data_IF_096046424548
#
_entry.id   IF_096046424548
#
_cell.length_a   1.000
_cell.length_b   1.000
_cell.length_c   1.000
_cell.angle_alpha   90.00
_cell.angle_beta   90.00
_cell.angle_gamma   90.00
#
_symmetry.space_group_name_H-M   'P 1'
#
loop_
_entity.id
_entity.type
_entity.pdbx_description
1 polymer ?
#
# COMPACT_ATOMS: atom_id res chain seq x y z
N UNK A 1 21.17 7.25 -4.70
CA UNK A 1 19.87 7.22 -4.23
C UNK A 1 18.83 6.50 -5.52
N UNK A 2 18.17 5.07 -5.23
CA UNK A 2 17.49 4.54 -5.62
C UNK A 2 15.99 5.06 -5.63
N UNK A 3 15.52 5.86 -6.43
CA UNK A 3 14.36 6.13 -6.56
C UNK A 3 13.47 4.78 -6.99
N UNK A 4 12.28 4.92 -6.08
CA UNK A 4 11.34 3.94 -5.99
C UNK A 4 10.22 4.85 -6.46
N UNK A 5 8.99 3.95 -6.83
CA UNK A 5 7.85 4.47 -6.90
C UNK A 5 7.27 3.53 -6.06
N UNK A 6 6.19 3.82 -5.55
CA UNK A 6 5.36 2.61 -4.27
C UNK A 6 3.89 3.52 -4.83
N UNK A 7 2.95 2.24 -4.58
CA UNK A 7 1.61 2.55 -4.63
C UNK A 7 0.96 0.97 -3.57
N UNK A 8 0.66 2.32 -2.46
CA UNK A 8 -0.31 1.34 -1.41
C UNK A 8 -1.69 1.43 -1.30
N UNK A 9 -1.93 0.43 -0.98
CA UNK A 9 -3.70 0.32 -1.40
C UNK A 9 -3.91 -0.08 0.37
N UNK A 10 -4.74 0.93 1.17
CA UNK A 10 -4.82 0.94 2.48
C UNK A 10 -6.24 1.03 2.07
N UNK A 11 -6.45 0.00 3.58
CA UNK A 11 -7.93 0.01 4.21
C UNK A 11 -7.94 0.73 5.52
N UNK A 12 -9.16 1.30 6.14
CA UNK A 12 -9.13 1.42 7.61
C UNK A 12 -9.46 0.80 8.40
N UNK A 13 -8.29 0.35 9.69
CA UNK A 13 -8.59 -0.66 10.39
C UNK A 13 -8.07 -0.29 11.52
N UNK A 14 -8.68 -1.13 12.35
CA UNK A 14 -8.66 -0.82 14.13
C UNK A 14 -7.71 -2.09 14.68
N UNK A 15 -6.32 -1.71 15.69
CA UNK A 15 -5.70 -3.07 16.39
C UNK A 15 -5.85 -3.43 17.78
N UNK A 16 -6.36 -3.58 18.68
CA UNK A 16 -6.73 -2.94 19.79
C UNK A 16 -7.33 -1.70 19.79
N UNK A 17 -6.79 -0.74 20.50
CA UNK A 17 -7.13 0.90 20.59
C UNK A 17 -6.58 1.88 19.56
N UNK A 18 -6.03 1.27 18.77
CA UNK A 18 -4.85 1.88 17.70
C UNK A 18 -5.93 1.81 16.26
N UNK A 19 -6.62 3.30 16.28
CA UNK A 19 -6.54 3.14 15.13
C UNK A 19 -5.67 3.49 13.61
N UNK A 20 -5.62 3.17 12.04
CA UNK A 20 -5.02 3.16 11.95
C UNK A 20 -5.18 2.29 10.39
N UNK A 21 -4.44 2.10 9.18
CA UNK A 21 -4.60 1.56 8.00
C UNK A 21 -4.04 0.20 7.76
N UNK A 22 -4.07 -0.74 7.39
CA UNK A 22 -3.84 -1.86 6.88
C UNK A 22 -3.79 -2.46 5.50
N UNK A 23 -2.77 -2.00 5.17
CA UNK A 23 -1.88 -2.81 4.07
C UNK A 23 -1.69 -3.52 3.15
N UNK A 24 -3.29 -3.57 2.27
CA UNK A 24 -4.06 -4.51 1.55
C UNK A 24 -2.70 -5.66 0.47
N UNK A 25 -2.23 -4.29 -0.56
CA UNK A 25 -1.14 -4.58 -1.42
C UNK A 25 -0.56 -3.36 -1.39
N UNK A 26 0.83 -3.65 -1.75
CA UNK A 26 2.04 -2.46 -2.02
C UNK A 26 2.80 -2.82 -3.44
N UNK A 27 2.07 -2.39 -4.40
CA UNK A 27 3.05 -2.52 -5.68
C UNK A 27 3.95 -1.35 -5.62
N UNK A 28 5.42 -1.82 -6.50
CA UNK A 28 6.44 -0.93 -6.74
C UNK A 28 7.18 -1.89 -7.78
N UNK A 29 7.88 -0.91 -8.53
CA UNK A 29 8.50 -0.39 -9.35
C UNK A 29 9.86 -0.88 -9.38
N UNK A 30 10.44 -1.15 -7.89
CA UNK A 30 12.15 -1.70 -7.89
C UNK A 30 11.96 -3.01 -7.33
N UNK A 31 12.89 -3.51 -7.63
CA UNK A 31 12.55 -5.63 -8.01
C UNK A 31 13.52 -5.58 -6.62
N UNK A 32 14.58 -4.93 -6.44
CA UNK A 32 15.58 -5.15 -5.50
C UNK A 32 15.36 -4.73 -4.20
N UNK A 33 13.97 -4.03 -4.25
CA UNK A 33 13.44 -3.27 -2.72
C UNK A 33 12.34 -4.77 -2.20
N UNK A 34 11.84 -5.22 -3.28
CA UNK A 34 10.88 -6.39 -2.70
C UNK A 34 11.24 -7.59 -1.91
N UNK A 35 12.69 -8.09 -2.26
CA UNK A 35 12.86 -9.14 -1.28
C UNK A 35 13.52 -8.37 0.48
N UNK A 36 14.00 -7.36 0.41
CA UNK A 36 14.77 -7.07 1.62
C UNK A 36 13.28 -6.64 2.71
N UNK A 37 12.60 -5.86 1.59
CA UNK A 37 11.31 -5.21 2.58
C UNK A 37 10.55 -6.39 2.95
N UNK A 38 10.01 -7.14 2.08
CA UNK A 38 9.16 -8.73 2.66
C UNK A 38 10.11 -9.53 3.73
N UNK A 39 10.92 -9.50 3.51
CA UNK A 39 11.57 -10.67 4.50
C UNK A 39 12.01 -10.24 5.36
N UNK A 40 12.45 -8.48 5.55
CA UNK A 40 12.83 -7.47 7.02
C UNK A 40 11.69 -7.38 7.46
N UNK A 41 10.93 -6.99 6.82
CA UNK A 41 10.05 -5.58 6.99
C UNK A 41 8.28 -6.66 7.55
N UNK A 42 8.26 -7.85 6.50
CA UNK A 42 6.62 -8.13 5.99
C UNK A 42 6.22 -7.10 4.75
N UNK A 43 6.66 -6.33 4.07
CA UNK A 43 6.05 -5.38 3.91
C UNK A 43 5.35 -6.27 2.36
N UNK A 44 3.89 -5.92 1.80
CA UNK A 44 2.90 -6.66 1.32
C UNK A 44 3.60 -6.81 -0.18
N UNK A 45 4.99 -6.00 -0.33
CA UNK A 45 5.34 -5.98 -1.80
C UNK A 45 5.04 -6.76 -3.23
N UNK A 46 4.86 -5.99 -4.10
CA UNK A 46 4.60 -7.02 -5.37
C UNK A 46 5.25 -6.30 -6.75
N UNK A 47 6.30 -6.80 -7.59
CA UNK A 47 6.78 -5.80 -8.41
C UNK A 47 5.47 -5.65 -9.70
N UNK A 48 5.82 -4.03 -10.12
CA UNK A 48 4.79 -3.73 -10.99
C UNK A 48 5.46 -2.87 -11.69
N UNK A 49 5.09 -2.03 -12.43
CA UNK A 49 5.18 -1.22 -13.61
C UNK A 49 3.81 0.05 -12.79
N UNK A 50 5.13 1.10 -12.40
CA UNK A 50 4.40 2.21 -12.05
C UNK A 50 4.94 3.64 -13.01
N UNK A 51 3.81 4.24 -12.99
CA UNK A 51 4.25 5.82 -14.15
C UNK A 51 3.13 6.79 -13.26
N UNK A 52 4.20 8.05 -12.87
CA UNK A 52 3.62 8.77 -12.77
C UNK A 52 4.21 10.27 -13.12
N UNK A 53 2.50 10.86 -14.06
CA UNK A 53 3.37 11.94 -14.92
C UNK A 53 2.54 13.60 -14.86
N UNK A 54 3.14 14.24 -14.54
CA UNK A 54 2.41 15.74 -14.00
C UNK A 54 2.62 16.96 -15.69
N UNK A 55 1.89 17.19 -16.31
CA UNK A 55 2.04 17.99 -17.63
C UNK A 55 0.70 19.26 -17.24
N UNK A 56 1.81 20.87 -16.17
CA UNK A 56 1.02 21.46 -16.11
C UNK A 56 0.08 21.29 -14.93
N UNK A 57 -0.67 21.52 -14.85
CA UNK A 57 -1.88 21.35 -14.32
C UNK A 57 -2.71 19.96 -14.25
N UNK A 58 -2.10 18.67 -15.19
CA UNK A 58 -2.62 17.55 -15.43
C UNK A 58 -1.59 16.63 -14.75
N UNK A 59 -2.38 15.60 -14.64
CA UNK A 59 -1.62 14.52 -13.78
C UNK A 59 -2.12 12.87 -13.53
N UNK A 60 -1.58 12.25 -14.31
CA UNK A 60 -1.50 10.91 -14.04
C UNK A 60 -0.58 9.88 -13.35
N UNK A 61 -1.44 8.75 -12.95
CA UNK A 61 -0.58 7.54 -12.27
C UNK A 61 -1.20 6.14 -12.27
N UNK A 62 -0.40 5.76 -12.84
CA UNK A 62 -1.23 4.35 -13.23
C UNK A 62 -0.10 3.18 -11.89
N UNK A 63 -0.49 1.81 -11.92
CA UNK A 63 0.24 0.98 -11.55
C UNK A 63 -0.79 -0.36 -12.50
N UNK A 64 0.68 -1.14 -13.21
CA UNK A 64 0.41 -1.97 -14.32
C UNK A 64 1.02 -3.75 -13.87
N UNK A 65 0.28 -4.41 -13.29
CA UNK A 65 1.12 -5.89 -13.44
C UNK A 65 0.51 -6.46 -14.56
N UNK A 66 1.82 -7.73 -15.05
CA UNK A 66 1.21 -8.98 -15.52
C UNK A 66 0.35 -8.20 -17.02
N UNK A 67 0.93 -7.04 -17.49
CA UNK A 67 -0.36 -6.15 -18.34
C UNK A 67 -1.49 -5.93 -18.15
N UNK A 68 -2.08 -5.98 -17.07
CA UNK A 68 -3.43 -5.28 -16.65
C UNK A 68 -2.69 -4.09 -15.77
N UNK A 69 -3.52 -2.82 -16.18
CA UNK A 69 -3.32 -1.71 -15.56
C UNK A 69 -4.59 -2.08 -14.37
N UNK A 70 -4.19 -2.12 -13.32
CA UNK A 70 -5.14 -2.69 -11.86
C UNK A 70 -5.52 -1.10 -11.15
N UNK A 71 -4.78 0.37 -11.30
CA UNK A 71 -4.94 0.90 -10.90
C UNK A 71 -4.70 1.73 -11.93
N UNK A 72 -5.46 3.46 -11.82
CA UNK A 72 -5.22 4.54 -12.45
C UNK A 72 -5.85 5.73 -11.89
N UNK A 73 -5.09 6.36 -11.81
CA UNK A 73 -5.56 7.72 -11.88
C UNK A 73 -5.48 9.00 -12.78
N UNK A 74 -6.40 9.82 -13.02
CA UNK A 74 -6.02 10.86 -14.18
C UNK A 74 -7.07 11.83 -13.20
N UNK A 75 -6.68 13.04 -13.38
CA UNK A 75 -6.81 14.21 -13.06
C UNK A 75 -6.41 15.84 -13.41
N UNK A 76 -6.74 16.29 -12.80
CA UNK A 76 -6.25 17.84 -12.84
C UNK A 76 -5.95 18.74 -11.58
N UNK A 77 -4.69 18.98 -11.57
CA UNK A 77 -4.92 20.43 -10.31
C UNK A 77 -5.31 21.17 -10.58
N UNK A 78 -6.35 21.90 -9.16
CA UNK A 78 -7.31 22.74 -8.82
C UNK A 78 -7.21 23.47 -7.85
N UNK A 79 -6.13 23.67 -7.66
CA UNK A 79 -5.52 24.76 -6.75
C UNK A 79 -4.92 24.27 -5.57
N UNK A 80 -4.53 25.28 -5.25
CA UNK A 80 -3.31 25.06 -3.76
C UNK A 80 -4.37 25.10 -2.94
N UNK A 81 -3.55 24.07 -1.57
CA UNK A 81 -4.29 23.72 -0.21
C UNK A 81 -3.75 24.25 0.80
N UNK A 82 -4.55 24.11 1.95
CA UNK A 82 -3.35 24.44 3.17
C UNK A 82 -2.41 23.43 3.54
N UNK A 83 -1.58 23.67 3.88
CA UNK A 83 -0.44 22.93 3.63
C UNK A 83 -0.55 22.02 5.45
N UNK A 84 -0.85 20.75 5.23
CA UNK A 84 -1.08 20.23 7.07
C UNK A 84 -0.36 20.43 7.97
N UNK A 85 -0.53 20.72 9.08
CA UNK A 85 0.69 20.61 9.81
C UNK A 85 0.91 19.03 10.08
N UNK A 86 2.16 18.38 10.66
CA UNK A 86 2.84 17.60 10.49
C UNK A 86 1.74 16.56 11.24
N UNK A 87 1.73 14.91 10.62
CA UNK A 87 0.48 14.30 11.53
C UNK A 87 1.15 12.90 11.33
N UNK A 88 0.64 12.03 12.47
CA UNK A 88 1.12 10.54 12.62
C UNK A 88 0.56 9.90 11.10
N UNK A 89 0.71 8.37 10.89
CA UNK A 89 0.24 7.48 10.08
C UNK A 89 0.71 6.13 10.65
N UNK A 90 -0.29 5.63 11.42
CA UNK A 90 -0.16 3.88 11.55
C UNK A 90 -0.41 3.26 10.52
N UNK A 91 0.32 2.02 9.99
CA UNK A 91 -0.63 0.98 9.31
C UNK A 91 0.17 0.12 9.90
N UNK A 92 -0.36 -0.86 9.19
CA UNK A 92 -0.61 -2.27 10.17
C UNK A 92 -0.24 -3.71 8.46
N UNK A 93 0.06 -4.61 8.68
CA UNK A 93 0.38 -5.85 7.78
C UNK A 93 0.71 -6.84 8.49
N UNK A 94 1.14 -8.22 8.04
CA UNK A 94 1.35 -9.10 8.52
C UNK A 94 2.62 -9.70 8.05
N UNK A 95 3.62 -9.98 8.77
CA UNK A 95 5.13 -10.84 8.47
C UNK A 95 4.82 -12.21 8.85
N UNK A 96 5.38 -13.22 8.02
CA UNK A 96 5.41 -14.78 8.00
C UNK A 96 6.02 -15.28 6.81
N UNK A 97 6.60 -16.40 7.36
CA UNK A 97 7.64 -17.42 6.33
C UNK A 97 6.00 -18.69 6.10
N UNK A 98 5.58 -19.06 4.99
CA UNK A 98 4.97 -19.95 4.90
C UNK A 98 6.27 -21.78 4.85
N UNK A 99 5.20 -22.24 5.59
CA UNK A 99 6.14 -23.90 5.56
C UNK A 99 6.55 -24.31 4.58
N UNK A 100 7.36 -24.69 4.36
CA UNK A 100 8.05 -26.06 3.06
C UNK A 100 7.20 -26.94 2.53
N UNK A 101 6.55 -27.31 3.52
CA UNK A 101 5.05 -28.29 3.36
C UNK A 101 3.70 -27.84 2.89
N UNK A 102 3.80 -26.67 2.73
CA UNK A 102 2.76 -25.65 1.95
C UNK A 102 1.51 -25.80 3.12
N UNK A 103 1.79 -26.46 4.55
CA UNK A 103 0.87 -25.73 5.73
C UNK A 103 1.28 -25.25 6.92
N UNK A 104 0.61 -24.37 7.19
CA UNK A 104 0.82 -23.83 8.39
C UNK A 104 1.77 -22.79 7.71
N UNK A 105 2.85 -22.18 8.94
CA UNK A 105 4.31 -21.22 8.84
C UNK A 105 5.33 -22.17 9.42
N UNK A 106 6.77 -21.80 8.96
CA UNK A 106 7.76 -22.01 9.75
C UNK A 106 8.57 -20.29 10.72
N UNK A 107 7.39 -19.35 10.49
CA UNK A 107 7.68 -18.31 11.26
C UNK A 107 6.50 -17.47 11.24
N UNK A 108 6.00 -16.86 12.35
CA UNK A 108 4.70 -16.04 12.27
C UNK A 108 3.60 -16.86 12.42
N UNK A 109 2.67 -15.92 12.39
CA UNK A 109 2.37 -14.80 11.49
C UNK A 109 2.87 -14.06 12.99
N UNK A 110 3.39 -12.37 12.39
CA UNK A 110 3.63 -11.20 13.50
C UNK A 110 2.69 -10.26 12.78
N UNK A 111 1.95 -9.75 13.77
CA UNK A 111 1.78 -8.00 13.28
C UNK A 111 2.85 -7.05 13.03
N UNK A 112 2.82 -6.44 12.29
CA UNK A 112 4.11 -5.61 12.26
C UNK A 112 3.14 -3.88 11.96
N UNK A 113 3.56 -3.04 12.85
CA UNK A 113 3.02 -1.66 13.18
C UNK A 113 3.94 -0.96 12.22
N UNK A 114 4.03 0.02 11.20
CA UNK A 114 4.63 0.75 10.57
C UNK A 114 4.14 2.35 11.56
N UNK A 115 4.98 3.13 12.41
CA UNK A 115 4.98 4.17 12.77
C UNK A 115 5.73 5.26 11.91
N UNK A 116 4.43 6.10 11.36
CA UNK A 116 5.15 7.06 10.29
C UNK A 116 4.55 8.59 10.93
N UNK A 117 5.94 9.90 10.91
CA UNK A 117 5.07 11.13 10.76
C UNK A 117 5.53 11.51 9.50
N UNK A 118 4.36 11.71 9.01
CA UNK A 118 4.58 12.82 7.65
C UNK A 118 4.37 14.12 7.85
N UNK A 119 5.63 14.67 6.82
CA UNK A 119 5.98 16.60 7.70
C UNK A 119 5.54 16.92 5.92
N UNK A 120 4.26 17.69 5.24
CA UNK A 120 4.03 18.04 4.10
C UNK A 120 4.56 19.31 4.21
N UNK A 121 5.01 19.69 2.47
CA UNK A 121 5.81 20.58 2.37
C UNK A 121 4.52 21.70 1.46
N UNK A 122 4.30 20.98 0.21
CA UNK A 122 3.05 21.74 -0.45
C UNK A 122 1.77 20.23 -0.19
N UNK A 123 0.69 20.89 -0.50
CA UNK A 123 -0.31 20.22 -0.41
C UNK A 123 -1.52 20.82 -1.52
N UNK A 124 -1.82 19.76 -2.40
CA UNK A 124 -2.48 20.40 -3.84
C UNK A 124 -4.05 19.88 -4.22
N UNK A 125 -4.99 20.29 -4.37
CA UNK A 125 -6.18 19.99 -4.55
C UNK A 125 -5.93 18.87 -6.01
N UNK A 126 -6.50 17.56 -6.48
CA UNK A 126 -6.95 17.14 -7.66
C UNK A 126 -7.79 16.59 -7.84
N UNK A 127 -8.92 17.12 -8.53
CA UNK A 127 -10.02 16.49 -9.42
C UNK A 127 -9.76 15.58 -10.52
N UNK A 128 -10.46 14.55 -10.28
CA UNK A 128 -10.56 13.15 -11.26
C UNK A 128 -11.15 12.27 -11.46
N UNK A 129 -10.09 10.97 -11.65
CA UNK A 129 -11.04 9.56 -11.48
C UNK A 129 -10.47 8.58 -10.71
N UNK A 130 -10.78 7.83 -10.22
CA UNK A 130 -10.32 6.46 -10.15
C UNK A 130 -10.84 5.62 -10.53
N UNK A 131 -10.38 5.10 -11.28
CA UNK A 131 -10.21 3.23 -11.87
C UNK A 131 -9.62 2.16 -11.76
N UNK A 132 -10.12 1.29 -10.93
CA UNK A 132 -9.58 -0.08 -10.25
C UNK A 132 -9.76 -0.84 -11.16
N UNK A 133 -9.54 -2.14 -11.52
CA UNK A 133 -9.24 -3.07 -12.41
C UNK A 133 -8.84 -4.22 -12.09
N UNK A 134 -9.67 -5.53 -12.13
CA UNK A 134 -9.99 -6.86 -11.40
C UNK A 134 -8.45 -7.75 -11.62
N UNK A 135 -7.04 -8.59 -10.62
CA UNK A 135 -6.33 -8.57 -11.47
C UNK A 135 -6.36 -10.38 -10.47
N UNK A 136 -6.22 -11.56 -10.61
CA UNK A 136 -6.19 -12.49 -9.38
C UNK A 136 -5.10 -12.34 -8.44
N UNK A 137 -4.79 -12.21 -7.39
CA UNK A 137 -4.06 -12.31 -6.29
C UNK A 137 -3.76 -10.83 -6.17
N UNK A 138 -3.84 -9.71 -6.79
CA UNK A 138 -4.37 -8.40 -6.40
C UNK A 138 -5.40 -7.40 -6.38
N UNK A 139 -6.19 -7.65 -4.69
CA UNK A 139 -7.54 -7.28 -4.08
C UNK A 139 -7.77 -5.95 -4.69
N UNK A 140 -7.31 -4.68 -5.26
CA UNK A 140 -7.70 -3.78 -5.11
C UNK A 140 -9.32 -3.48 -5.99
N UNK A 141 -10.12 -4.05 -6.68
CA UNK A 141 -11.30 -4.18 -7.11
C UNK A 141 -12.56 -5.16 -6.63
N UNK A 142 -11.73 -5.67 -5.31
CA UNK A 142 -12.79 -6.70 -4.38
C UNK A 142 -13.48 -6.02 -3.81
N UNK A 143 -13.42 -4.76 -3.27
CA UNK A 143 -14.04 -3.76 -2.79
C UNK A 143 -14.68 -2.58 -3.76
N UNK A 144 -15.74 -2.77 -3.31
CA UNK A 144 -17.06 -1.29 -4.30
C UNK A 144 -16.39 -0.20 -3.69
N UNK A 145 -16.30 0.74 -4.86
CA UNK A 145 -15.62 1.97 -4.64
C UNK A 145 -17.28 2.67 -4.40
N UNK A 146 -17.77 2.80 -3.29
CA UNK A 146 -18.86 3.73 -3.36
C UNK A 146 -19.04 5.52 -3.16
N UNK A 147 -18.15 5.82 -2.93
CA UNK A 147 -17.81 7.23 -2.90
C UNK A 147 -16.37 7.76 -3.47
N UNK A 148 -15.84 8.66 -3.99
CA UNK A 148 -15.01 9.43 -4.51
C UNK A 148 -14.81 10.81 -3.36
N UNK A 149 -13.67 10.85 -2.21
CA UNK A 149 -13.84 11.77 -1.66
C UNK A 149 -12.68 12.80 -2.09
N UNK A 150 -11.87 12.43 -3.08
CA UNK A 150 -11.18 13.69 -3.62
C UNK A 150 -10.08 13.15 -3.74
N UNK A 151 -8.80 13.50 -4.67
CA UNK A 151 -7.54 13.14 -4.10
C UNK A 151 -6.63 14.84 -4.03
N UNK A 152 -4.93 14.49 -3.20
CA UNK A 152 -4.31 15.52 -3.16
C UNK A 152 -3.09 15.73 -3.74
N UNK A 153 -2.40 15.83 -4.13
CA UNK A 153 -0.88 16.28 -4.77
C UNK A 153 0.17 16.46 -3.40
N UNK A 154 0.81 16.26 -3.00
CA UNK A 154 2.00 16.53 -1.60
C UNK A 154 3.24 15.67 -2.01
N UNK A 155 3.89 17.06 -1.38
CA UNK A 155 5.91 16.72 -1.39
C UNK A 155 5.53 16.64 0.50
N UNK A 156 6.07 16.19 0.64
CA UNK A 156 6.36 15.72 2.03
C UNK A 156 7.30 14.90 2.38
N UNK A 157 8.04 15.06 3.31
CA UNK A 157 9.24 14.57 4.01
C UNK A 157 8.49 13.91 5.39
N UNK A 158 9.34 12.07 5.61
CA UNK A 158 8.63 11.51 6.67
C UNK A 158 9.70 11.21 7.79
N UNK A 159 9.76 10.70 8.51
CA UNK A 159 10.45 9.50 9.92
C UNK A 159 9.48 8.75 9.96
N UNK A 160 9.87 7.31 10.30
CA UNK A 160 9.49 6.08 10.53
C UNK A 160 9.71 4.90 11.31
N UNK A 161 9.34 4.13 12.07
CA UNK A 161 10.35 3.00 12.53
C UNK A 161 8.95 2.11 12.91
N UNK A 162 9.41 0.86 12.72
CA UNK A 162 8.90 -0.33 12.44
C UNK A 162 8.53 -1.15 14.48
N UNK A 163 7.26 -1.47 14.22
CA UNK A 163 7.32 -2.51 15.90
C UNK A 163 6.73 -3.73 15.34
N UNK A 164 7.29 -5.26 15.93
CA UNK A 164 6.56 -6.18 15.43
C UNK A 164 6.23 -6.76 16.67
N UNK A 165 5.04 -7.66 16.73
CA UNK A 165 4.31 -8.14 17.89
C UNK A 165 3.90 -9.78 17.27
N UNK A 166 4.02 -10.81 18.22
CA UNK A 166 3.47 -11.56 17.82
C UNK A 166 1.92 -12.04 18.15
N UNK A 167 1.48 -12.14 17.31
CA UNK A 167 -0.39 -12.17 16.93
C UNK A 167 -0.80 -13.97 16.78
N UNK A 168 -1.66 -13.84 17.70
CA UNK A 168 -2.48 -15.41 17.28
C UNK A 168 -3.35 -15.20 16.31
N UNK A 169 -3.10 -15.81 15.08
CA UNK A 169 -3.90 -15.62 13.99
C UNK A 169 -4.03 -17.59 13.79
N UNK A 170 -5.15 -18.11 13.68
CA UNK A 170 -5.83 -19.08 12.63
C UNK A 170 -4.75 -19.03 11.05
N UNK A 171 -3.89 -20.05 11.39
CA UNK A 171 -3.23 -20.54 10.10
C UNK A 171 -4.28 -21.06 8.72
N UNK A 172 -5.41 -21.45 9.14
CA UNK A 172 -6.13 -22.07 7.97
C UNK A 172 -7.09 -21.01 7.68
N UNK A 173 -7.30 -19.70 8.51
CA UNK A 173 -8.14 -18.74 8.03
C UNK A 173 -7.29 -17.80 7.13
N UNK A 174 -5.92 -17.66 7.70
CA UNK A 174 -5.02 -16.96 6.89
C UNK A 174 -4.64 -17.32 5.91
N UNK A 175 -4.24 -19.20 5.74
CA UNK A 175 -3.69 -19.48 4.42
C UNK A 175 -4.80 -19.75 3.23
N UNK A 176 -6.19 -19.11 3.65
CA UNK A 176 -6.92 -19.50 2.34
C UNK A 176 -6.94 -18.11 1.65
N UNK A 177 -6.02 -16.47 2.23
CA UNK A 177 -5.88 -15.69 1.70
C UNK A 177 -4.64 -15.49 1.14
N UNK A 178 -3.39 -16.68 1.25
CA UNK A 178 -2.40 -16.54 0.79
C UNK A 178 -2.23 -17.62 -0.06
N UNK A 179 -2.99 -19.01 -0.21
CA UNK A 179 -2.87 -19.57 -1.38
C UNK A 179 -3.13 -19.48 -2.68
N UNK A 180 -4.45 -18.71 -2.61
CA UNK A 180 -5.18 -18.17 -4.07
C UNK A 180 -3.89 -17.62 -5.28
N UNK A 181 -2.97 -17.39 -4.36
CA UNK A 181 -1.57 -16.48 -4.78
C UNK A 181 -0.72 -17.97 -5.91
N UNK A 182 -0.75 -19.04 -5.29
CA UNK A 182 -0.30 -20.34 -6.30
C UNK A 182 -0.51 -21.00 -6.93
N UNK A 183 -2.28 -20.60 -7.29
CA UNK A 183 -2.79 -21.59 -8.03
C UNK A 183 -2.57 -21.00 -9.53
#
# INVERSE_FOLDING_TARGET
>A
HLHEIVCSFLLDAKYGDQLGQFCAVMPIDLETAISPSRERNGEPKKLAQLEFERQGDHVTASVTRQGVTIIEVIGDVTGALAVPAPFPVLQFWYKFLPAVSGEGFDAGPFLVTLHQTMKPETCERVDGKLVLRDLPGTPVADLPVLQLEGARLMMTSSEFFHVLEDVEIDPDQYARHVRVQYT
#
